data_IF_300822251541
#
_entry.id   IF_300822251541
#
_cell.length_a   1.000
_cell.length_b   1.000
_cell.length_c   1.000
_cell.angle_alpha   90.00
_cell.angle_beta   90.00
_cell.angle_gamma   90.00
#
_symmetry.space_group_name_H-M   'P 1'
#
loop_
_entity.id
_entity.type
_entity.pdbx_description
1 polymer ?
#
# COMPACT_ATOMS: atom_id res chain seq x y z
N UNK A 1 -55.53 12.49 50.25
CA UNK A 1 -56.14 12.41 49.12
C UNK A 1 -55.76 13.93 48.52
N UNK A 2 -54.67 14.28 47.39
CA UNK A 2 -54.24 15.22 46.29
C UNK A 2 -53.64 14.85 45.61
N UNK A 3 -54.87 14.25 44.36
CA UNK A 3 -54.26 14.28 42.68
C UNK A 3 -52.85 15.71 42.44
N UNK A 4 -52.14 15.43 41.92
CA UNK A 4 -51.46 15.79 40.81
C UNK A 4 -51.29 16.31 39.71
N UNK A 5 -51.65 16.41 39.11
CA UNK A 5 -52.01 16.27 37.40
C UNK A 5 -50.53 17.23 36.93
N UNK A 6 -49.45 16.56 36.25
CA UNK A 6 -48.49 17.05 35.91
C UNK A 6 -48.94 17.07 34.18
N UNK A 7 -48.94 18.21 33.51
CA UNK A 7 -49.36 18.55 32.27
C UNK A 7 -48.10 18.05 31.45
N UNK A 8 -47.96 17.65 30.53
CA UNK A 8 -46.73 17.55 29.52
C UNK A 8 -46.51 19.15 29.01
N UNK A 9 -44.88 19.29 29.13
CA UNK A 9 -44.49 20.49 28.79
C UNK A 9 -44.26 20.21 27.34
N UNK A 10 -44.81 21.74 26.33
CA UNK A 10 -44.73 21.82 25.34
C UNK A 10 -43.19 21.95 24.68
N UNK A 11 -42.77 21.33 23.63
CA UNK A 11 -41.76 21.61 23.27
C UNK A 11 -41.84 22.84 22.07
N UNK A 12 -41.34 24.06 22.21
CA UNK A 12 -41.09 24.75 21.19
C UNK A 12 -39.98 24.46 20.32
N UNK A 13 -40.55 24.12 19.07
CA UNK A 13 -39.22 24.21 17.98
C UNK A 13 -38.85 25.68 17.87
N UNK A 14 -37.41 25.93 17.54
CA UNK A 14 -37.04 27.03 17.23
C UNK A 14 -36.78 27.00 15.99
N UNK A 15 -37.21 27.77 15.14
CA UNK A 15 -36.69 28.20 14.05
C UNK A 15 -34.88 27.38 13.36
N UNK A 16 -35.09 26.88 12.05
CA UNK A 16 -34.00 26.36 11.96
C UNK A 16 -33.34 27.89 11.58
N UNK A 17 -32.07 27.98 11.62
CA UNK A 17 -30.81 29.08 11.34
C UNK A 17 -30.59 28.13 9.78
N UNK A 18 -30.52 29.47 9.10
CA UNK A 18 -29.82 29.70 7.83
C UNK A 18 -28.69 29.58 7.94
N UNK A 19 -27.82 28.02 8.22
CA UNK A 19 -26.75 28.22 7.97
C UNK A 19 -26.29 27.62 5.88
N UNK A 20 -26.18 28.80 5.65
CA UNK A 20 -25.16 28.83 4.37
C UNK A 20 -23.82 28.71 4.32
N UNK A 21 -23.92 27.49 4.26
CA UNK A 21 -22.12 26.58 4.94
C UNK A 21 -22.24 27.27 2.92
N UNK A 22 -20.80 27.92 3.53
CA UNK A 22 -20.14 28.84 1.97
C UNK A 22 -19.63 27.53 1.02
N UNK A 23 -19.88 27.60 0.19
CA UNK A 23 -19.47 26.47 -0.96
C UNK A 23 -18.10 26.69 -1.36
N UNK A 24 -17.33 27.76 -0.47
CA UNK A 24 -16.11 28.13 -1.23
C UNK A 24 -14.95 27.06 -0.83
N UNK A 25 -14.85 25.90 -0.15
CA UNK A 25 -14.02 24.78 -0.06
C UNK A 25 -14.26 23.49 -0.13
N UNK A 26 -15.02 23.75 -1.74
CA UNK A 26 -15.04 21.78 -2.33
C UNK A 26 -14.34 22.16 -3.46
N UNK A 27 -13.97 23.82 -4.47
CA UNK A 27 -13.63 23.89 -5.44
C UNK A 27 -12.03 22.89 -6.22
N UNK A 28 -11.38 22.60 -5.01
CA UNK A 28 -9.85 22.21 -4.92
C UNK A 28 -9.85 20.17 -5.26
N UNK A 29 -10.91 19.94 -4.96
CA UNK A 29 -11.42 18.32 -5.10
C UNK A 29 -11.11 18.39 -6.52
N UNK A 30 -9.35 17.86 -7.60
CA UNK A 30 -9.96 17.28 -8.92
C UNK A 30 -10.75 16.49 -9.36
N UNK A 31 -11.57 15.68 -9.64
CA UNK A 31 -12.05 14.59 -9.85
C UNK A 31 -10.86 13.53 -10.84
N UNK A 32 -10.74 12.70 -10.08
CA UNK A 32 -9.56 11.81 -10.15
C UNK A 32 -10.41 10.66 -11.19
N UNK A 33 -10.52 11.28 -12.63
CA UNK A 33 -11.13 10.75 -13.72
C UNK A 33 -9.87 9.59 -13.89
N UNK A 34 -9.94 8.24 -13.28
CA UNK A 34 -8.98 7.23 -13.75
C UNK A 34 -7.86 7.48 -14.00
N UNK A 35 -6.99 8.52 -13.31
CA UNK A 35 -5.76 9.22 -14.43
C UNK A 35 -4.74 8.88 -13.05
N UNK A 36 -3.42 8.91 -14.24
CA UNK A 36 -2.43 8.33 -13.89
C UNK A 36 -1.83 9.23 -12.29
N UNK A 37 -1.59 8.63 -11.51
CA UNK A 37 -1.26 9.14 -10.08
C UNK A 37 -0.21 8.41 -9.71
N UNK A 38 0.92 9.73 -9.11
CA UNK A 38 2.36 9.53 -8.76
C UNK A 38 2.46 10.31 -7.73
N UNK A 39 2.96 9.70 -6.48
CA UNK A 39 3.40 10.43 -5.29
C UNK A 39 4.52 10.51 -5.62
N UNK A 40 5.54 11.57 -4.97
CA UNK A 40 7.08 11.54 -5.31
C UNK A 40 6.97 12.08 -3.66
N UNK A 41 6.18 11.84 -2.65
CA UNK A 41 6.79 12.38 -1.40
C UNK A 41 7.37 13.86 -0.95
N UNK A 42 6.68 14.72 -1.70
CA UNK A 42 7.27 16.07 -1.46
C UNK A 42 6.25 16.76 -0.57
N UNK A 43 5.26 16.30 -0.65
CA UNK A 43 3.88 16.93 0.23
C UNK A 43 4.50 16.58 1.85
N UNK A 44 3.31 17.64 2.81
CA UNK A 44 4.05 17.75 3.96
C UNK A 44 3.20 16.62 4.84
N UNK A 45 2.28 16.03 4.07
CA UNK A 45 1.32 14.83 4.37
C UNK A 45 0.97 13.91 3.22
N UNK A 46 0.64 12.83 3.61
CA UNK A 46 0.31 12.04 2.84
C UNK A 46 -1.27 12.02 1.71
N UNK A 47 -1.09 11.73 0.94
CA UNK A 47 -2.42 11.70 0.48
C UNK A 47 -3.27 10.76 1.65
N UNK A 48 -4.60 11.58 1.25
CA UNK A 48 -5.51 10.98 1.94
C UNK A 48 -5.83 9.83 1.10
N UNK A 49 -5.66 9.67 -0.10
CA UNK A 49 -6.37 8.00 -0.70
C UNK A 49 -5.59 7.06 -0.18
N UNK A 50 -4.45 7.42 0.32
CA UNK A 50 -3.77 6.34 1.07
C UNK A 50 -4.49 5.37 2.16
N UNK A 51 -4.45 3.74 2.11
CA UNK A 51 -5.16 3.47 3.32
C UNK A 51 -3.89 2.49 3.60
N UNK A 52 -4.17 2.15 5.10
CA UNK A 52 -3.38 1.68 6.08
C UNK A 52 -4.33 0.10 6.78
N UNK A 53 -3.77 -1.34 6.87
CA UNK A 53 -4.93 -1.93 7.37
C UNK A 53 -4.89 -1.57 8.41
N UNK A 54 -6.37 -1.22 9.55
CA UNK A 54 -6.63 -1.22 10.42
C UNK A 54 -5.96 -0.38 11.58
N UNK A 55 -4.62 0.27 11.39
CA UNK A 55 -4.35 0.82 11.97
C UNK A 55 -4.07 2.55 11.07
N UNK A 56 -4.34 3.50 11.84
CA UNK A 56 -3.90 5.32 11.86
C UNK A 56 -2.24 4.87 11.31
N UNK A 57 -2.07 5.19 9.80
CA UNK A 57 -0.53 5.63 9.64
C UNK A 57 -0.37 6.88 10.75
N UNK A 58 0.54 6.50 10.90
CA UNK A 58 1.73 7.67 12.07
C UNK A 58 2.98 8.17 11.60
N UNK A 59 3.38 8.56 12.07
CA UNK A 59 5.29 9.63 12.07
C UNK A 59 6.04 8.91 12.74
N UNK A 60 5.81 8.22 13.77
CA UNK A 60 6.24 6.74 14.77
C UNK A 60 6.47 5.38 13.84
N UNK A 61 6.08 5.39 12.00
CA UNK A 61 6.68 4.19 11.67
C UNK A 61 6.75 4.21 9.93
N UNK A 62 6.35 5.75 9.49
CA UNK A 62 5.86 6.73 8.34
C UNK A 62 6.07 8.05 8.64
N UNK A 63 7.29 8.16 7.67
CA UNK A 63 7.45 9.88 7.93
C UNK A 63 7.83 10.44 6.48
N UNK A 64 7.58 11.55 6.28
CA UNK A 64 7.74 12.36 5.18
C UNK A 64 9.10 13.59 5.73
N UNK A 65 9.38 13.78 6.75
CA UNK A 65 10.34 14.44 6.88
C UNK A 65 11.48 14.26 7.51
N UNK A 66 12.10 12.97 7.80
CA UNK A 66 13.30 12.28 8.33
C UNK A 66 14.18 11.94 6.92
N UNK A 67 13.47 12.16 5.60
CA UNK A 67 14.54 12.03 4.26
C UNK A 67 13.63 13.02 3.46
N UNK A 68 14.08 14.59 3.18
CA UNK A 68 12.81 15.65 2.32
C UNK A 68 12.53 14.47 0.90
N UNK A 69 11.49 14.63 0.55
CA UNK A 69 11.46 14.03 -0.80
C UNK A 69 11.33 12.36 -1.00
N UNK A 70 11.30 11.70 0.35
CA UNK A 70 11.02 10.42 0.10
C UNK A 70 10.32 9.89 1.06
N UNK A 71 9.38 9.03 1.09
CA UNK A 71 8.66 8.16 2.42
C UNK A 71 9.69 7.38 2.96
N UNK A 72 9.63 7.83 4.12
CA UNK A 72 10.68 6.71 4.52
C UNK A 72 9.42 5.57 5.81
N UNK A 73 9.84 4.39 5.21
CA UNK A 73 8.74 3.23 6.17
C UNK A 73 9.70 1.90 7.51
N UNK A 74 9.45 2.74 8.29
CA UNK A 74 10.08 1.20 9.24
C UNK A 74 9.58 0.10 9.16
N UNK A 75 10.10 -0.81 9.18
CA UNK A 75 9.72 -1.94 9.02
C UNK A 75 8.87 -3.04 10.22
N UNK A 76 8.19 -3.42 10.26
CA UNK A 76 7.50 -4.02 11.73
C UNK A 76 7.41 -5.71 10.95
N UNK A 77 5.90 -5.94 11.53
CA UNK A 77 5.39 -7.49 11.39
C UNK A 77 5.24 -7.58 10.26
N UNK A 78 5.60 -9.35 9.82
CA UNK A 78 5.12 -9.31 8.52
C UNK A 78 3.70 -9.26 7.81
N UNK A 79 3.31 -9.36 6.61
CA UNK A 79 1.90 -9.11 5.81
C UNK A 79 0.79 -9.73 6.89
N UNK A 80 0.97 -11.08 7.20
CA UNK A 80 -0.10 -12.00 7.36
C UNK A 80 -0.54 -11.37 9.25
N UNK A 81 0.25 -9.99 9.79
CA UNK A 81 -0.08 -9.30 10.99
C UNK A 81 -1.39 -8.82 9.83
N UNK A 82 -2.29 -8.68 11.46
CA UNK A 82 -3.74 -7.80 11.31
C UNK A 82 -3.56 -6.83 11.77
N UNK A 83 -2.32 -6.08 12.38
CA UNK A 83 -2.70 -4.80 12.94
C UNK A 83 -0.74 -4.03 13.66
N UNK A 84 0.13 -5.15 12.65
CA UNK A 84 1.22 -3.97 13.39
C UNK A 84 2.24 -4.10 11.82
N UNK A 85 1.48 -4.05 10.57
CA UNK A 85 2.27 -4.24 9.56
C UNK A 85 2.64 -2.83 9.32
N UNK A 86 3.72 -1.95 8.42
CA UNK A 86 4.31 -1.18 7.69
C UNK A 86 3.54 -0.95 6.36
N UNK A 87 2.52 -0.50 5.73
CA UNK A 87 1.81 -0.56 4.96
C UNK A 87 0.89 0.36 4.12
N UNK A 88 1.72 0.92 3.07
CA UNK A 88 0.54 1.96 2.32
C UNK A 88 0.11 1.77 1.14
N UNK A 89 -1.13 2.09 0.78
CA UNK A 89 -1.83 1.28 -0.64
C UNK A 89 -3.02 2.30 -0.92
N UNK A 90 -3.31 2.23 -2.21
CA UNK A 90 -4.28 2.67 -3.09
C UNK A 90 -5.09 1.64 -3.56
N UNK A 91 -6.13 1.63 -3.83
CA UNK A 91 -7.44 0.65 -4.51
C UNK A 91 -7.21 0.53 -6.20
N UNK A 92 -7.24 -0.36 -6.33
CA UNK A 92 -7.05 -0.88 -8.11
C UNK A 92 -8.57 -0.45 -8.28
N UNK A 93 -8.55 0.87 -9.22
CA UNK A 93 -10.16 1.04 -9.93
C UNK A 93 -10.25 0.43 -11.14
N UNK A 94 -8.68 0.04 -12.17
CA UNK A 94 -9.06 -0.61 -13.40
C UNK A 94 -8.83 -1.55 -13.37
N UNK A 95 -8.89 -2.45 -14.21
CA UNK A 95 -8.47 -3.82 -14.59
C UNK A 95 -7.26 -3.76 -15.22
N UNK A 96 -6.88 -2.94 -15.75
CA UNK A 96 -5.41 -2.69 -16.55
C UNK A 96 -4.38 -1.55 -16.59
N UNK A 97 -4.13 -1.92 -15.31
CA UNK A 97 -2.76 -0.85 -14.67
C UNK A 97 -1.64 -1.46 -14.74
N UNK A 98 -0.74 -0.02 -14.30
CA UNK A 98 0.49 -0.39 -13.80
C UNK A 98 1.00 0.28 -12.93
N UNK A 99 1.60 -0.53 -11.66
CA UNK A 99 2.15 0.31 -10.57
C UNK A 99 3.27 0.16 -10.47
N UNK A 100 4.00 1.13 -9.95
CA UNK A 100 5.64 1.10 -9.76
C UNK A 100 5.99 2.24 -8.79
N UNK A 101 7.15 1.80 -8.36
CA UNK A 101 8.41 2.69 -6.87
C UNK A 101 9.66 2.59 -7.51
N UNK A 102 10.05 3.71 -6.89
CA UNK A 102 11.57 3.15 -6.54
C UNK A 102 11.74 3.41 -4.99
N UNK A 103 12.80 2.34 -4.85
CA UNK A 103 13.03 2.25 -3.19
C UNK A 103 14.69 2.45 -3.24
N UNK A 104 14.99 2.97 -1.95
CA UNK A 104 16.33 2.40 -1.50
C UNK A 104 16.15 1.51 0.00
N UNK A 105 16.53 0.57 -0.34
CA UNK A 105 16.65 -0.33 0.77
C UNK A 105 18.04 -1.46 1.03
N UNK A 106 18.47 -1.33 2.13
CA UNK A 106 19.56 -2.41 2.54
C UNK A 106 19.16 -3.17 3.57
N UNK A 107 18.82 -4.43 3.47
CA UNK A 107 18.53 -5.19 4.10
C UNK A 107 19.42 -6.05 4.80
N UNK A 108 20.15 -6.27 6.04
CA UNK A 108 21.08 -6.97 6.79
C UNK A 108 21.15 -8.47 6.92
N UNK A 109 19.55 -9.21 6.60
CA UNK A 109 18.98 -10.17 6.88
C UNK A 109 17.85 -10.41 6.36
N UNK A 110 17.58 -12.16 5.95
CA UNK A 110 16.80 -12.17 5.24
C UNK A 110 14.91 -11.97 5.80
N UNK A 111 15.22 -11.04 6.89
CA UNK A 111 14.20 -11.18 8.10
C UNK A 111 13.55 -9.45 7.46
N UNK A 112 14.22 -9.25 7.07
CA UNK A 112 14.10 -7.45 6.33
C UNK A 112 13.63 -7.44 4.81
N UNK A 113 12.42 -6.92 4.50
CA UNK A 113 11.76 -6.74 3.49
C UNK A 113 11.24 -5.47 3.21
N UNK A 114 11.28 -5.21 1.52
CA UNK A 114 10.71 -3.78 1.46
C UNK A 114 9.72 -4.01 -0.22
N UNK A 115 9.59 -3.34 0.14
CA UNK A 115 9.28 -3.55 -1.74
C UNK A 115 7.43 -3.02 -2.35
N UNK A 116 7.23 -3.42 -3.72
CA UNK A 116 5.80 -3.29 -4.40
C UNK A 116 5.21 -4.74 -3.57
N UNK A 117 3.53 -4.30 -3.39
CA UNK A 117 2.87 -5.39 -3.26
C UNK A 117 1.44 -4.64 -3.72
N UNK A 118 0.91 -5.60 -4.58
CA UNK A 118 -0.80 -5.95 -4.95
C UNK A 118 -1.08 -7.13 -4.17
N UNK A 119 -2.54 -6.42 -3.56
CA UNK A 119 -3.28 -6.99 -2.20
C UNK A 119 -4.73 -6.92 -2.18
N UNK A 120 -5.20 -8.28 -2.02
CA UNK A 120 -6.80 -8.00 -1.42
C UNK A 120 -6.51 -8.06 -0.29
N UNK A 121 -6.25 -8.84 0.72
CA UNK A 121 -5.85 -9.09 2.21
C UNK A 121 -4.60 -9.84 3.01
N UNK A 122 -5.02 -10.00 3.91
CA UNK A 122 -3.57 -10.74 4.49
C UNK A 122 -3.43 -11.90 4.05
N UNK A 123 -4.34 -12.67 3.64
CA UNK A 123 -3.71 -14.11 3.19
C UNK A 123 -3.85 -14.45 1.43
N UNK A 124 -4.11 -12.97 1.11
CA UNK A 124 -4.30 -13.08 -0.44
C UNK A 124 -3.27 -12.25 -1.30
N UNK A 125 -2.10 -11.85 -1.59
CA UNK A 125 -1.00 -11.24 -2.32
C UNK A 125 -0.14 -11.17 -2.83
N UNK A 126 0.34 -10.57 -3.88
CA UNK A 126 1.81 -10.71 -4.77
C UNK A 126 2.75 -9.75 -3.67
N UNK A 127 4.02 -9.74 -3.78
CA UNK A 127 4.82 -9.29 -3.35
C UNK A 127 5.96 -9.54 -3.77
N UNK A 128 6.56 -8.15 -4.92
CA UNK A 128 7.84 -8.00 -5.17
C UNK A 128 8.93 -7.40 -4.00
N UNK A 129 9.81 -8.16 -3.49
CA UNK A 129 10.62 -7.16 -2.65
C UNK A 129 11.82 -7.51 -3.26
N UNK A 130 12.22 -6.62 -2.17
CA UNK A 130 14.29 -6.47 -1.60
C UNK A 130 14.11 -7.06 -0.26
N UNK A 131 14.94 -7.58 -0.43
CA UNK A 131 15.56 -8.89 0.99
C UNK A 131 17.26 -8.85 0.78
N UNK A 132 17.83 -9.72 2.03
CA UNK A 132 19.10 -10.70 1.81
C UNK A 132 18.76 -12.20 2.09
N UNK A 133 19.62 -12.63 1.38
CA UNK A 133 19.37 -14.30 1.15
C UNK A 133 21.46 -14.81 1.89
N UNK A 134 21.26 -15.45 2.53
CA UNK A 134 22.73 -15.51 2.92
C UNK A 134 23.75 -15.92 1.67
N UNK A 135 23.20 -16.88 0.72
CA UNK A 135 24.02 -17.12 0.07
C UNK A 135 24.66 -16.12 -1.31
N UNK A 136 23.34 -15.30 -1.11
CA UNK A 136 23.34 -14.40 -2.94
C UNK A 136 23.61 -13.28 -2.16
N UNK A 137 23.45 -12.57 -0.88
CA UNK A 137 23.47 -11.47 -0.30
C UNK A 137 22.16 -10.39 -0.85
N UNK A 138 22.71 -9.11 -0.90
CA UNK A 138 20.49 -8.83 -1.34
C UNK A 138 20.33 -8.83 -2.20
N UNK A 139 18.88 -9.29 -2.26
CA UNK A 139 18.13 -10.18 -3.30
C UNK A 139 17.19 -9.42 -4.03
N UNK A 140 16.12 -9.59 -5.30
CA UNK A 140 14.81 -9.75 -5.18
C UNK A 140 14.31 -10.95 -5.34
N UNK A 141 12.69 -10.86 -4.47
CA UNK A 141 12.35 -12.12 -4.80
C UNK A 141 10.75 -11.66 -5.43
N UNK A 142 9.79 -12.44 -5.81
CA UNK A 142 8.92 -12.08 -5.55
C UNK A 142 7.69 -13.46 -4.89
N UNK A 143 7.62 -13.14 -3.78
CA UNK A 143 6.25 -14.26 -2.82
C UNK A 143 5.09 -13.41 -3.42
N UNK A 144 4.01 -14.89 -3.33
CA UNK A 144 3.11 -15.21 -3.06
C UNK A 144 2.27 -15.68 -2.38
N UNK A 145 0.93 -15.12 -1.70
CA UNK A 145 -0.08 -15.75 -0.76
C UNK A 145 -1.18 -16.10 -1.32
N UNK A 146 -1.56 -17.22 -1.24
CA UNK A 146 -2.94 -17.45 -1.67
C UNK A 146 -3.56 -18.06 -0.25
N UNK A 147 -4.48 -18.36 -0.39
CA UNK A 147 -5.47 -18.88 1.23
C UNK A 147 -4.33 -19.88 2.12
N UNK A 148 -3.68 -18.29 2.74
CA UNK A 148 -2.57 -18.93 3.58
C UNK A 148 -1.51 -19.78 3.15
N UNK A 149 -1.38 -20.26 1.79
CA UNK A 149 -0.41 -20.82 1.72
C UNK A 149 0.72 -19.63 0.55
N UNK A 150 1.92 -20.01 1.31
CA UNK A 150 3.25 -19.12 0.60
C UNK A 150 4.09 -19.56 -0.53
N UNK A 151 4.23 -19.20 -1.42
CA UNK A 151 5.53 -19.77 -2.41
C UNK A 151 6.02 -18.92 -2.90
N UNK A 152 7.74 -18.36 -2.70
CA UNK A 152 7.86 -17.83 -4.03
C UNK A 152 8.07 -18.41 -5.53
N UNK A 153 7.71 -17.29 -6.21
CA UNK A 153 7.32 -17.51 -7.48
C UNK A 153 8.45 -17.67 -8.55
N UNK A 154 9.82 -16.73 -7.92
CA UNK A 154 11.21 -16.77 -8.59
C UNK A 154 12.13 -17.46 -7.41
N UNK A 155 13.17 -17.54 -8.17
CA UNK A 155 14.51 -17.65 -7.30
C UNK A 155 14.24 -16.26 -6.77
N UNK A 156 15.79 -16.10 -5.72
CA UNK A 156 16.57 -14.93 -5.16
C UNK A 156 17.56 -14.85 -6.70
N UNK A 157 17.02 -13.38 -6.85
CA UNK A 157 17.51 -12.43 -7.93
C UNK A 157 18.67 -11.85 -7.35
N UNK A 158 20.23 -11.80 -7.36
CA UNK A 158 21.15 -10.87 -6.68
C UNK A 158 21.34 -9.59 -7.18
N UNK A 159 20.89 -8.95 -6.23
CA UNK A 159 21.40 -6.96 -6.83
C UNK A 159 22.33 -6.65 -6.33
N UNK A 160 22.89 -5.53 -6.80
CA UNK A 160 23.59 -4.76 -5.70
C UNK A 160 23.83 -4.06 -5.08
N UNK A 161 24.28 -3.59 -3.92
CA UNK A 161 24.17 -2.99 -2.65
C UNK A 161 24.29 -1.20 -3.23
N UNK A 162 23.50 -0.26 -1.71
CA UNK A 162 23.86 1.59 -2.36
C UNK A 162 23.35 1.93 -3.66
N UNK A 163 22.79 0.74 -4.47
CA UNK A 163 21.90 1.16 -5.75
C UNK A 163 20.09 1.44 -5.40
N UNK A 164 19.78 1.98 -5.54
CA UNK A 164 18.36 2.50 -5.53
C UNK A 164 17.84 0.90 -6.96
N UNK A 165 16.67 0.67 -6.41
CA UNK A 165 15.71 -0.20 -7.32
C UNK A 165 14.11 -0.16 -7.90
N UNK A 166 14.23 -0.09 -8.39
CA UNK A 166 12.84 0.23 -9.27
C UNK A 166 11.68 -1.17 -9.21
N UNK A 167 11.18 -1.07 -9.04
CA UNK A 167 9.71 -2.62 -8.95
C UNK A 167 8.77 -1.93 -9.76
N UNK A 168 7.92 -2.86 -10.88
CA UNK A 168 7.13 -2.83 -11.59
C UNK A 168 6.20 -4.19 -11.57
N UNK A 169 5.01 -4.03 -11.46
CA UNK A 169 3.95 -4.53 -11.47
C UNK A 169 2.91 -4.06 -12.89
N UNK A 170 2.54 -4.81 -13.96
CA UNK A 170 1.66 -4.72 -15.14
C UNK A 170 0.94 -5.38 -14.99
N UNK A 171 -1.03 -5.28 -14.81
CA UNK A 171 -2.47 -5.92 -14.73
C UNK A 171 -2.50 -5.64 -15.80
N UNK A 172 -2.59 -6.53 -16.83
CA UNK A 172 -3.16 -6.95 -18.30
C UNK A 172 -4.10 -8.03 -18.16
N UNK A 173 -5.30 -7.84 -18.62
CA UNK A 173 -6.74 -9.01 -18.79
C UNK A 173 -6.55 -9.70 -17.48
N UNK A 174 -6.58 -9.47 -16.55
CA UNK A 174 -6.61 -10.42 -15.23
C UNK A 174 -5.29 -11.06 -15.13
N UNK A 175 -4.07 -10.55 -15.75
CA UNK A 175 -2.91 -11.39 -15.64
C UNK A 175 -2.27 -10.41 -15.19
N UNK A 176 -1.12 -11.06 -15.06
CA UNK A 176 0.45 -10.11 -13.86
C UNK A 176 1.44 -10.13 -14.67
N UNK A 177 2.26 -9.33 -14.95
CA UNK A 177 4.22 -9.36 -15.29
C UNK A 177 4.36 -8.77 -14.31
N UNK A 178 5.10 -8.73 -13.37
CA UNK A 178 6.16 -8.03 -12.27
C UNK A 178 7.95 -8.15 -13.26
N UNK A 179 8.30 -6.55 -13.16
CA UNK A 179 9.69 -6.29 -13.47
C UNK A 179 10.37 -5.19 -12.15
N UNK A 180 11.35 -5.55 -12.60
CA UNK A 180 12.92 -4.65 -11.95
C UNK A 180 13.52 -3.97 -12.90
N UNK A 181 14.26 -2.99 -12.18
CA UNK A 181 15.10 -2.50 -13.27
C UNK A 181 16.53 -1.85 -12.25
N UNK A 182 17.51 -1.88 -12.34
CA UNK A 182 18.50 -0.87 -11.90
C UNK A 182 18.90 0.66 -12.64
N UNK A 183 19.21 1.48 -11.60
CA UNK A 183 19.21 2.80 -11.93
C UNK A 183 20.34 2.69 -13.48
N UNK A 184 20.14 3.20 -14.44
CA UNK A 184 20.72 2.92 -15.90
C UNK A 184 20.89 2.16 -16.33
N UNK A 185 19.85 0.98 -16.20
CA UNK A 185 19.53 -0.40 -16.66
C UNK A 185 18.14 -0.64 -17.66
N UNK A 186 17.83 -0.84 -18.26
CA UNK A 186 16.23 -1.29 -18.99
C UNK A 186 15.49 -2.09 -17.55
N UNK A 187 14.39 -2.48 -18.10
CA UNK A 187 13.18 -3.33 -17.25
C UNK A 187 14.07 -4.86 -17.82
N UNK A 188 13.82 -5.61 -16.82
CA UNK A 188 13.86 -6.83 -16.57
C UNK A 188 12.85 -7.47 -16.21
N UNK A 189 12.36 -8.47 -17.13
CA UNK A 189 10.97 -9.26 -16.21
C UNK A 189 11.31 -10.18 -15.28
N UNK A 190 10.58 -10.41 -14.21
CA UNK A 190 11.01 -11.35 -13.29
C UNK A 190 10.24 -12.53 -13.19
N UNK A 191 9.01 -12.52 -13.50
CA UNK A 191 7.32 -13.30 -13.64
C UNK A 191 6.60 -12.41 -14.34
N UNK A 192 5.99 -13.51 -15.07
CA UNK A 192 5.00 -13.03 -16.63
C UNK A 192 3.56 -13.96 -16.46
N UNK A 193 2.95 -13.66 -17.24
CA UNK A 193 1.15 -14.17 -16.53
C UNK A 193 0.54 -14.98 -15.91
N UNK A 194 1.11 -14.47 -14.65
CA UNK A 194 0.64 -14.72 -13.14
C UNK A 194 -0.81 -14.36 -13.24
N UNK A 195 -1.75 -15.22 -12.46
CA UNK A 195 -3.23 -15.25 -12.72
C UNK A 195 -3.91 -14.35 -11.64
N UNK A 196 -3.91 -13.20 -11.62
CA UNK A 196 -4.63 -12.21 -10.72
C UNK A 196 -5.98 -12.87 -10.08
N UNK A 197 -6.82 -13.27 -10.51
CA UNK A 197 -7.86 -14.31 -10.12
C UNK A 197 -8.53 -14.11 -8.40
N UNK A 198 -7.14 -14.73 -8.12
CA UNK A 198 -7.22 -15.13 -6.84
C UNK A 198 -7.08 -13.79 -5.80
N UNK A 199 -6.75 -12.39 -6.25
CA UNK A 199 -7.23 -11.53 -5.40
C UNK A 199 -8.81 -10.76 -6.07
N UNK A 200 -9.76 -11.34 -5.74
CA UNK A 200 -10.88 -10.72 -5.91
C UNK A 200 -11.94 -11.72 -4.62
N UNK A 201 -13.06 -11.11 -4.70
CA UNK A 201 -13.98 -11.53 -3.53
C UNK A 201 -14.34 -12.80 -3.75
N UNK A 202 -14.57 -13.38 -5.07
CA UNK A 202 -14.52 -14.67 -5.38
C UNK A 202 -13.91 -15.62 -4.81
N UNK A 203 -12.84 -15.22 -4.56
CA UNK A 203 -11.92 -15.84 -4.36
C UNK A 203 -11.34 -16.10 -2.84
N UNK A 204 -11.91 -14.69 -2.30
CA UNK A 204 -11.70 -14.63 -0.63
C UNK A 204 -12.29 -15.65 0.04
N UNK A 205 -12.01 -16.16 1.16
CA UNK A 205 -12.26 -17.43 2.05
C UNK A 205 -12.84 -16.33 2.60
N UNK A 206 -12.96 -15.23 3.38
CA UNK A 206 -13.02 -14.98 4.66
C UNK A 206 -14.08 -13.07 4.28
N UNK A 207 -14.49 -13.37 2.86
CA UNK A 207 -15.73 -12.51 2.47
C UNK A 207 -15.57 -11.07 2.13
N UNK A 208 -14.21 -10.33 2.54
CA UNK A 208 -13.96 -9.13 2.57
C UNK A 208 -14.45 -8.31 1.11
N UNK A 209 -15.30 -7.26 1.35
CA UNK A 209 -15.84 -6.70 -0.06
C UNK A 209 -14.56 -5.50 0.32
N UNK A 210 -13.49 -5.53 0.32
CA UNK A 210 -12.61 -4.04 -0.17
C UNK A 210 -11.97 -4.04 -1.41
N UNK A 211 -11.98 -5.07 -2.34
CA UNK A 211 -11.70 -4.49 -3.40
C UNK A 211 -9.99 -4.77 -3.59
N UNK A 212 -9.22 -5.00 -4.72
CA UNK A 212 -8.05 -5.57 -4.92
C UNK A 212 -6.99 -3.52 -4.81
N UNK A 213 -5.98 -3.91 -4.24
CA UNK A 213 -4.94 -2.56 -3.63
C UNK A 213 -3.61 -2.58 -4.20
N UNK A 214 -3.21 -1.81 -4.70
CA UNK A 214 -1.56 -1.63 -4.66
C UNK A 214 -0.49 -0.83 -3.50
N UNK A 215 0.40 -0.84 -3.41
CA UNK A 215 0.77 -0.20 -2.50
C UNK A 215 2.38 -0.81 -2.66
N UNK A 216 2.92 -0.49 -1.24
CA UNK A 216 4.57 -0.28 -0.76
C UNK A 216 4.50 -0.97 0.56
N UNK A 217 4.69 -1.32 1.15
CA UNK A 217 5.70 -2.09 2.42
C UNK A 217 7.24 -2.26 2.82
N UNK A 218 6.91 -2.21 3.76
CA UNK A 218 8.44 -2.49 4.84
C UNK A 218 8.27 -3.73 6.09
N UNK A 219 8.92 -4.51 5.77
CA UNK A 219 9.19 -5.83 7.35
C UNK A 219 10.41 -5.58 7.81
N UNK A 220 10.59 -5.77 9.18
CA UNK A 220 11.45 -5.93 9.90
C UNK A 220 10.57 -6.74 10.94
N UNK A 221 11.38 -8.46 10.70
CA UNK A 221 10.98 -9.22 11.90
C UNK A 221 11.84 -9.39 13.15
N UNK A 222 12.95 -8.35 12.93
CA UNK A 222 14.07 -8.67 13.84
C UNK A 222 13.71 -7.62 14.54
N UNK A 223 13.18 -6.74 14.55
CA UNK A 223 12.58 -5.91 15.86
C UNK A 223 13.75 -4.65 15.92
N UNK A 224 14.59 -4.49 15.53
CA UNK A 224 15.28 -3.13 15.08
C UNK A 224 14.75 -2.07 14.14
N UNK A 225 13.67 -2.28 13.54
CA UNK A 225 13.18 -0.98 12.92
C UNK A 225 14.32 -0.67 12.12
N UNK A 226 14.15 -1.14 11.00
CA UNK A 226 14.85 -1.13 9.20
C UNK A 226 13.89 -0.89 8.97
N UNK A 227 14.77 0.49 7.86
CA UNK A 227 13.96 1.11 7.15
C UNK A 227 13.91 0.86 5.57
N UNK A 228 13.09 1.38 4.67
CA UNK A 228 13.01 1.91 3.76
C UNK A 228 13.00 3.10 3.07
N UNK A 229 13.37 3.74 2.07
CA UNK A 229 12.96 5.09 1.44
C UNK A 229 12.62 4.94 0.43
N UNK A 230 11.45 5.37 0.03
CA UNK A 230 10.71 5.24 -1.13
C UNK A 230 10.53 6.61 -1.97
N UNK A 231 11.22 6.63 -3.11
CA UNK A 231 11.35 7.89 -3.64
C UNK A 231 9.94 8.63 -3.85
N UNK A 232 9.34 7.53 -5.02
CA UNK A 232 7.75 8.03 -5.69
C UNK A 232 7.69 6.41 -5.34
N UNK A 233 5.81 6.48 -5.63
CA UNK A 233 5.05 5.66 -5.98
C UNK A 233 4.36 5.69 -6.98
N UNK A 234 3.63 5.30 -8.28
CA UNK A 234 3.03 5.55 -9.44
C UNK A 234 1.68 4.51 -9.48
N UNK A 235 0.98 5.25 -9.82
CA UNK A 235 -0.01 4.26 -10.60
C UNK A 235 -0.47 4.59 -11.97
N UNK A 236 -0.62 3.70 -12.56
CA UNK A 236 -1.31 4.12 -14.79
C UNK A 236 -2.27 3.38 -15.06
N UNK A 237 -3.70 4.21 -15.32
CA UNK A 237 -4.17 3.47 -16.38
C UNK A 237 -3.43 2.94 -17.68
N UNK A 238 -4.42 1.78 -18.37
CA UNK A 238 -3.41 1.58 -19.53
C UNK A 238 -4.83 1.08 -21.05
#
# INVERSE_FOLDING_TARGET
>A
MAEGSTEPKEYVEEPAGNHRVEKQVMESAQESTGANMRDDFTAPVLDPDYQSLRIPMTEHYLSLTERPGYLRMYGRSGLSSKFSQTLIAKRLTEYDMETSTKLEFEPEVFKQMAGLILMYDTDNYLYLHVSRDEDCGKCIALLKAENKKYEYLTDYLPVFFGLPIYLKADMRNGYITFAYRLEGSDWQTIAENIDGSFMSDEACTEGWFTGAMAGICCQDLTGFGKYADFDWFEMKTK
#
